data_IF_668492025123
#
_entry.id   IF_668492025123
#
_cell.length_a   1.000
_cell.length_b   1.000
_cell.length_c   1.000
_cell.angle_alpha   90.00
_cell.angle_beta   90.00
_cell.angle_gamma   90.00
#
_symmetry.space_group_name_H-M   'P 1'
#
loop_
_entity.id
_entity.type
_entity.pdbx_description
1 polymer ?
#
# COMPACT_ATOMS: atom_id res chain seq x y z
N UNK A 1 30.99 10.29 2.74
CA UNK A 1 30.02 10.98 1.77
C UNK A 1 29.54 9.91 0.96
N UNK A 2 28.56 9.52 1.31
CA UNK A 2 27.43 8.36 -0.32
C UNK A 2 27.44 9.28 -0.90
N UNK A 3 27.98 8.52 -2.56
CA UNK A 3 27.75 8.94 -4.24
C UNK A 3 27.32 8.19 -4.35
N UNK A 4 26.29 7.55 -4.65
CA UNK A 4 25.44 6.90 -5.01
C UNK A 4 23.79 7.51 -5.78
N UNK A 5 23.46 7.17 -6.14
CA UNK A 5 22.11 7.81 -7.16
C UNK A 5 20.66 7.49 -5.99
N UNK A 6 20.38 8.27 -5.24
CA UNK A 6 19.70 8.29 -4.29
C UNK A 6 18.20 7.58 -4.27
N UNK A 7 17.70 7.43 -5.64
CA UNK A 7 16.49 6.91 -5.63
C UNK A 7 16.49 5.43 -5.98
N UNK A 8 17.52 4.30 -5.16
CA UNK A 8 17.68 3.31 -5.14
C UNK A 8 17.96 2.53 -3.92
N UNK A 9 18.51 3.89 -2.92
CA UNK A 9 19.11 4.07 -1.57
C UNK A 9 17.94 3.18 -0.95
N UNK A 10 17.94 1.94 0.23
CA UNK A 10 17.09 1.95 1.41
C UNK A 10 17.24 2.81 2.45
N UNK A 11 15.86 3.40 3.12
CA UNK A 11 15.76 4.19 3.99
C UNK A 11 17.05 4.21 4.96
N UNK A 12 17.44 2.81 5.53
CA UNK A 12 18.36 2.59 6.55
C UNK A 12 19.50 2.80 5.80
N UNK A 13 20.13 2.83 4.64
CA UNK A 13 21.43 3.12 4.38
C UNK A 13 21.33 4.73 3.83
N UNK A 14 20.34 5.51 4.21
CA UNK A 14 20.48 6.99 4.01
C UNK A 14 20.72 7.80 5.71
N UNK A 15 20.13 6.78 6.96
CA UNK A 15 20.56 6.99 8.07
C UNK A 15 22.36 7.14 8.13
N UNK A 16 22.96 6.52 7.65
CA UNK A 16 24.65 6.62 7.82
C UNK A 16 24.34 5.49 9.25
N UNK A 17 23.99 4.40 9.55
CA UNK A 17 24.24 3.66 11.15
C UNK A 17 24.66 2.29 10.02
N UNK A 18 25.87 2.16 10.23
CA UNK A 18 26.98 1.00 10.36
C UNK A 18 26.53 -0.36 10.54
N UNK A 19 25.25 -0.83 10.65
CA UNK A 19 24.54 -1.57 11.35
C UNK A 19 23.77 -2.73 9.69
N UNK A 20 24.28 -3.95 9.51
CA UNK A 20 23.80 -4.80 8.75
C UNK A 20 22.96 -4.22 7.65
N UNK A 21 23.59 -3.36 6.96
CA UNK A 21 22.87 -3.00 5.52
C UNK A 21 23.65 -4.68 4.95
N UNK A 22 22.83 -5.49 4.60
CA UNK A 22 23.31 -6.42 3.49
C UNK A 22 21.76 -6.77 2.60
N UNK A 23 21.15 -7.88 3.46
CA UNK A 23 20.28 -8.74 2.33
C UNK A 23 18.72 -8.23 1.91
N UNK A 24 18.65 -7.22 3.00
CA UNK A 24 16.99 -6.46 2.60
C UNK A 24 17.29 -5.01 2.23
N UNK A 25 18.01 -4.55 2.23
CA UNK A 25 18.66 -3.25 1.43
C UNK A 25 18.64 -3.53 0.01
N UNK A 26 19.10 -5.15 -0.40
CA UNK A 26 19.08 -5.00 -1.71
C UNK A 26 17.66 -5.44 -2.45
N UNK A 27 16.56 -6.33 -1.64
CA UNK A 27 15.30 -6.71 -1.66
C UNK A 27 14.75 -5.43 -1.61
N UNK A 28 14.67 -4.16 -1.77
CA UNK A 28 14.69 -2.15 -1.43
C UNK A 28 14.74 -2.13 -2.97
N UNK A 29 15.98 -2.48 -3.23
CA UNK A 29 16.61 -1.67 -4.56
C UNK A 29 15.91 -2.29 -5.49
N UNK A 30 15.46 -4.00 -5.58
CA UNK A 30 15.16 -4.32 -6.41
C UNK A 30 13.95 -4.51 -6.28
N UNK A 31 12.69 -3.92 -5.43
CA UNK A 31 11.34 -3.27 -5.36
C UNK A 31 10.83 -2.11 -5.91
N UNK A 32 12.31 -1.56 -5.84
CA UNK A 32 12.64 0.18 -6.51
C UNK A 32 12.76 -0.18 -7.90
N UNK A 33 13.59 -0.79 -8.50
CA UNK A 33 13.55 -1.55 -10.17
C UNK A 33 12.14 -1.85 -10.86
N UNK A 34 11.78 -2.81 -9.50
CA UNK A 34 10.41 -3.57 -10.39
C UNK A 34 9.04 -2.71 -10.30
N UNK A 35 8.87 -1.67 -9.12
CA UNK A 35 8.24 -0.65 -9.64
C UNK A 35 8.48 0.04 -10.85
N UNK A 36 9.37 0.62 -10.84
CA UNK A 36 9.80 1.30 -12.16
C UNK A 36 10.18 0.98 -14.02
N UNK A 37 10.06 -0.10 -13.69
CA UNK A 37 9.73 -1.35 -14.89
C UNK A 37 8.15 -1.89 -14.85
N UNK A 38 7.66 -1.59 -14.21
CA UNK A 38 6.40 -1.40 -14.54
C UNK A 38 5.25 -0.34 -14.52
N UNK A 39 5.42 0.57 -13.90
CA UNK A 39 5.16 1.96 -13.70
C UNK A 39 5.86 3.08 -14.78
N UNK A 40 7.08 2.74 -15.22
CA UNK A 40 8.33 3.87 -16.04
C UNK A 40 8.31 5.36 -15.02
N UNK A 41 8.32 4.95 -13.73
CA UNK A 41 8.44 6.15 -12.76
C UNK A 41 9.45 5.43 -11.71
N UNK A 42 9.41 6.54 -10.54
CA UNK A 42 9.64 6.22 -9.12
C UNK A 42 8.58 6.00 -8.28
N UNK A 43 8.71 4.66 -6.84
CA UNK A 43 8.14 5.05 -5.89
C UNK A 43 7.88 6.40 -5.32
N UNK A 44 8.63 7.53 -5.86
CA UNK A 44 9.21 8.57 -4.73
C UNK A 44 9.02 9.74 -5.40
N UNK A 45 9.10 10.87 -5.09
CA UNK A 45 9.53 11.99 -6.08
C UNK A 45 10.75 12.10 -5.76
N UNK A 46 12.12 12.01 -6.45
CA UNK A 46 13.56 11.96 -6.63
C UNK A 46 13.71 13.41 -6.97
N UNK A 47 13.30 14.53 -7.60
CA UNK A 47 13.54 15.95 -7.58
C UNK A 47 13.68 16.74 -6.89
N UNK A 48 14.74 17.25 -6.61
CA UNK A 48 15.20 18.46 -5.88
C UNK A 48 16.98 18.01 -5.11
N UNK A 49 16.79 18.56 -3.70
CA UNK A 49 18.11 18.61 -3.00
C UNK A 49 18.05 17.24 -2.45
N UNK A 50 19.51 16.72 -2.25
CA UNK A 50 19.06 15.20 -1.50
C UNK A 50 18.33 15.00 -0.65
N UNK A 51 19.27 16.14 0.16
CA UNK A 51 18.49 15.96 1.79
C UNK A 51 16.93 15.97 1.81
N UNK A 52 16.12 16.13 0.75
CA UNK A 52 14.89 16.67 0.93
C UNK A 52 14.42 15.03 0.16
N UNK A 53 14.98 14.17 -0.76
CA UNK A 53 15.23 12.64 -1.45
C UNK A 53 15.29 12.00 -0.12
N UNK A 54 16.41 12.11 0.37
CA UNK A 54 16.85 11.53 1.35
C UNK A 54 15.10 11.48 2.61
N UNK A 55 14.79 12.77 2.71
CA UNK A 55 13.95 12.65 4.21
C UNK A 55 12.02 11.90 3.38
N UNK A 56 11.96 11.69 2.13
CA UNK A 56 10.92 11.47 1.40
C UNK A 56 11.11 10.00 1.45
N UNK A 57 12.12 9.49 0.96
CA UNK A 57 12.43 8.03 1.07
C UNK A 57 12.36 7.40 2.24
N UNK A 58 12.50 7.79 3.48
CA UNK A 58 12.44 7.82 5.02
C UNK A 58 11.17 8.13 5.44
N UNK A 59 10.41 9.18 4.92
CA UNK A 59 9.46 9.25 5.76
C UNK A 59 7.98 8.86 5.36
N UNK A 60 7.83 8.87 3.79
CA UNK A 60 6.96 9.09 3.23
C UNK A 60 6.57 7.74 2.82
N UNK A 61 5.01 7.17 2.38
CA UNK A 61 4.80 5.77 1.77
C UNK A 61 4.82 6.36 0.34
N UNK A 62 5.57 4.80 -0.32
CA UNK A 62 5.83 4.79 -1.46
C UNK A 62 4.49 4.76 -2.26
N UNK A 63 4.45 5.46 -3.64
CA UNK A 63 3.21 6.10 -4.15
C UNK A 63 2.69 4.33 -4.82
N UNK A 64 1.25 4.29 -4.27
CA UNK A 64 0.55 2.86 -4.87
C UNK A 64 0.72 2.64 -6.45
N UNK A 65 0.65 1.08 -6.74
CA UNK A 65 0.75 0.86 -8.39
C UNK A 65 -1.00 1.42 -8.50
N UNK A 66 -1.05 2.88 -9.01
CA UNK A 66 -2.84 2.76 -9.58
C UNK A 66 -3.30 2.04 -10.32
N UNK A 67 -4.47 1.50 -10.06
CA UNK A 67 -5.46 0.79 -10.66
C UNK A 67 -5.40 1.11 -12.33
N UNK A 68 -5.02 2.30 -12.63
CA UNK A 68 -4.88 3.19 -14.30
C UNK A 68 -4.45 1.53 -15.07
N UNK A 69 -3.80 0.67 -14.60
CA UNK A 69 -3.65 -0.35 -15.62
C UNK A 69 -4.22 -1.09 -15.66
N UNK A 70 -5.10 -1.68 -16.08
CA UNK A 70 -5.87 -2.92 -15.95
C UNK A 70 -5.09 -4.11 -15.49
N UNK A 71 -3.64 -4.17 -15.48
CA UNK A 71 -2.50 -5.37 -15.47
C UNK A 71 -1.72 -5.56 -14.38
N UNK A 72 -1.92 -4.43 -13.48
CA UNK A 72 -1.86 -5.45 -11.83
C UNK A 72 -2.65 -5.52 -11.27
N UNK A 73 -2.82 -7.01 -11.08
CA UNK A 73 -3.87 -7.39 -10.29
C UNK A 73 -3.28 -6.88 -8.24
N UNK A 74 -3.83 -7.66 -7.72
CA UNK A 74 -3.75 -7.08 -5.94
C UNK A 74 -2.29 -8.27 -5.99
N UNK A 75 -1.93 -9.39 -6.59
CA UNK A 75 -0.85 -9.82 -5.98
C UNK A 75 1.02 -9.40 -6.08
N UNK A 76 0.69 -8.88 -7.52
CA UNK A 76 1.67 -7.81 -7.90
C UNK A 76 2.19 -6.92 -7.31
N UNK A 77 1.03 -5.78 -6.95
CA UNK A 77 1.28 -4.71 -5.76
C UNK A 77 1.56 -5.40 -4.29
N UNK A 78 1.02 -6.88 -3.48
CA UNK A 78 1.23 -7.17 -2.37
C UNK A 78 2.88 -7.36 -2.52
N UNK A 79 3.61 -7.68 -3.44
CA UNK A 79 5.10 -8.25 -3.45
C UNK A 79 5.74 -7.02 -3.85
N UNK A 80 5.45 -6.03 -4.92
CA UNK A 80 5.84 -4.33 -4.77
C UNK A 80 5.55 -3.61 -3.49
N UNK A 81 5.08 -3.74 -2.95
CA UNK A 81 4.70 -2.89 -1.62
C UNK A 81 5.27 -3.34 -0.69
N UNK A 82 5.16 -5.23 -0.04
CA UNK A 82 6.41 -5.79 0.57
C UNK A 82 7.98 -5.22 0.32
N UNK A 83 8.39 -5.26 -0.45
CA UNK A 83 10.23 -4.81 -1.04
C UNK A 83 10.33 -3.81 -0.56
N UNK A 84 9.08 -2.44 -1.25
CA UNK A 84 9.26 -1.04 -0.57
C UNK A 84 8.67 -0.64 0.92
N UNK A 85 9.04 -1.57 1.93
CA UNK A 85 8.53 -1.65 3.12
C UNK A 85 9.73 -0.79 3.81
N UNK A 86 9.57 0.13 4.47
CA UNK A 86 10.63 1.01 5.02
C UNK A 86 11.20 0.67 5.86
N UNK A 87 10.58 -0.44 6.96
CA UNK A 87 10.97 -1.62 8.22
C UNK A 87 11.82 -2.68 7.47
N UNK A 88 12.71 -3.06 7.29
CA UNK A 88 13.51 -3.88 6.94
C UNK A 88 12.82 -5.19 7.22
N UNK A 89 12.21 -5.66 8.55
CA UNK A 89 11.62 -6.84 9.02
C UNK A 89 10.53 -6.96 8.27
N UNK A 90 9.65 -6.40 7.33
CA UNK A 90 8.49 -6.60 6.63
C UNK A 90 8.66 -6.18 5.54
N UNK A 91 10.17 -6.39 4.93
CA UNK A 91 9.93 -7.05 3.56
C UNK A 91 10.42 -8.37 3.39
N UNK A 92 10.68 -8.85 2.51
CA UNK A 92 11.42 -10.30 2.35
C UNK A 92 13.08 -10.34 2.91
N UNK A 93 12.71 -11.48 3.35
CA UNK A 93 14.39 -11.86 4.41
C UNK A 93 15.55 -11.89 3.08
N UNK A 94 15.11 -12.65 1.95
CA UNK A 94 16.02 -12.63 0.95
C UNK A 94 15.69 -12.02 -0.57
N UNK A 95 17.04 -12.08 -1.50
CA UNK A 95 16.18 -11.90 -2.87
C UNK A 95 15.55 -13.03 -3.15
N UNK A 96 15.78 -14.64 -2.78
CA UNK A 96 15.49 -15.36 -2.92
C UNK A 96 14.27 -15.86 -2.85
N UNK A 97 13.61 -15.28 -1.76
CA UNK A 97 12.36 -15.04 -1.22
C UNK A 97 11.16 -14.61 -2.00
N UNK A 98 12.06 -13.44 -2.35
CA UNK A 98 11.38 -12.10 -3.58
C UNK A 98 11.09 -13.39 -4.92
N UNK A 99 12.10 -13.69 -5.30
CA UNK A 99 12.07 -14.40 -6.78
C UNK A 99 10.96 -15.81 -6.79
N UNK A 100 11.18 -16.09 -5.44
CA UNK A 100 10.04 -17.28 -4.93
C UNK A 100 8.49 -16.49 -5.16
N UNK A 101 8.17 -15.96 -4.74
CA UNK A 101 6.49 -15.24 -4.68
C UNK A 101 6.44 -14.62 -6.49
N UNK A 102 7.28 -14.00 -6.99
CA UNK A 102 7.69 -13.69 -8.35
C UNK A 102 7.20 -14.79 -8.97
N UNK A 103 7.66 -15.92 -9.13
CA UNK A 103 7.90 -17.56 -9.48
C UNK A 103 6.12 -17.92 -9.60
N UNK A 104 5.99 -17.76 -8.29
CA UNK A 104 4.46 -18.48 -8.12
C UNK A 104 3.19 -17.80 -8.90
N UNK A 105 3.50 -15.66 -8.22
CA UNK A 105 3.25 -14.79 -9.21
C UNK A 105 2.68 -15.57 -10.94
N UNK A 106 3.76 -15.57 -11.70
CA UNK A 106 3.66 -15.88 -12.71
C UNK A 106 3.15 -16.87 -13.18
N UNK A 107 3.07 -18.48 -12.15
CA UNK A 107 2.58 -19.54 -12.29
C UNK A 107 0.92 -19.42 -11.78
N UNK A 108 0.71 -18.45 -11.96
CA UNK A 108 -0.83 -18.24 -11.33
C UNK A 108 -1.26 -18.96 -9.19
N UNK A 109 0.10 -18.95 -8.91
CA UNK A 109 -0.63 -19.78 -7.57
C UNK A 109 -0.11 -18.53 -6.36
N UNK A 110 -0.81 -19.53 -4.90
CA UNK A 110 -1.24 -18.26 -3.79
C UNK A 110 0.83 -18.11 -3.58
N UNK A 111 0.64 -16.85 -3.09
CA UNK A 111 1.68 -15.84 -2.93
C UNK A 111 2.25 -16.43 -1.53
N UNK A 112 3.58 -16.58 -0.84
CA UNK A 112 4.00 -16.62 0.67
C UNK A 112 3.37 -15.27 1.21
N UNK A 113 4.12 -14.33 0.57
CA UNK A 113 3.54 -12.93 0.93
C UNK A 113 2.31 -12.72 1.30
N UNK A 114 1.03 -13.09 1.07
CA UNK A 114 -0.34 -12.98 1.57
C UNK A 114 -0.49 -14.08 2.49
N UNK A 115 0.08 -15.09 2.62
CA UNK A 115 0.14 -15.65 3.95
C UNK A 115 0.50 -14.68 5.29
N UNK A 116 1.51 -14.33 4.95
CA UNK A 116 2.08 -13.13 5.89
C UNK A 116 1.24 -11.72 6.09
N UNK A 117 0.81 -10.71 5.31
CA UNK A 117 0.50 -9.80 4.71
C UNK A 117 -1.41 -10.09 5.22
N UNK A 118 -1.79 -10.97 5.76
CA UNK A 118 -3.07 -11.33 6.39
C UNK A 118 -3.36 -10.04 7.49
N UNK A 119 -2.08 -9.78 8.25
CA UNK A 119 -1.98 -9.16 8.98
C UNK A 119 -2.03 -8.03 8.87
N UNK A 120 -1.53 -7.30 7.66
CA UNK A 120 -0.93 -5.82 7.13
C UNK A 120 -2.43 -5.05 6.74
N UNK A 121 -3.62 -5.82 6.53
CA UNK A 121 -5.17 -5.19 5.94
C UNK A 121 -6.05 -4.51 7.57
N UNK A 122 -5.71 -5.41 8.59
CA UNK A 122 -6.28 -5.05 9.76
C UNK A 122 -6.67 -3.14 10.26
N UNK A 123 -5.72 -2.50 9.40
CA UNK A 123 -5.68 -0.77 9.88
C UNK A 123 -5.79 0.01 8.03
N UNK A 124 -7.19 -0.11 7.60
CA UNK A 124 -7.93 0.65 6.76
C UNK A 124 -8.81 1.14 8.07
N UNK A 125 -9.12 2.34 8.06
CA UNK A 125 -10.00 3.07 9.03
C UNK A 125 -11.46 2.84 7.82
N UNK A 126 -12.14 2.29 8.59
CA UNK A 126 -13.70 1.95 8.31
C UNK A 126 -14.05 3.26 7.56
N UNK A 127 -13.93 4.14 6.48
CA UNK A 127 -14.75 5.35 6.13
C UNK A 127 -15.78 4.33 5.77
N UNK A 128 -17.27 4.37 7.16
CA UNK A 128 -18.21 4.00 6.64
C UNK A 128 -18.71 4.81 5.95
N UNK A 129 -19.61 4.67 4.64
CA UNK A 129 -20.22 5.29 3.42
C UNK A 129 -21.69 5.43 4.56
N UNK A 130 -21.69 6.74 4.72
CA UNK A 130 -23.16 7.01 4.72
C UNK A 130 -24.38 6.56 3.92
N UNK A 131 -24.68 5.23 4.23
CA UNK A 131 -25.68 4.62 3.66
C UNK A 131 -26.96 5.72 4.53
N UNK A 132 -27.25 6.41 3.06
CA UNK A 132 -28.72 6.69 3.61
C UNK A 132 -29.24 5.49 2.97
N UNK A 133 -30.29 4.91 4.23
CA UNK A 133 -31.25 3.52 3.70
C UNK A 133 -32.57 4.19 4.44
N UNK A 134 -33.63 4.19 3.49
CA UNK A 134 -35.06 4.48 3.21
C UNK A 134 -35.67 4.38 4.50
N UNK A 135 -36.82 4.99 4.67
CA UNK A 135 -37.63 4.67 6.12
C UNK A 135 -38.67 3.49 6.28
N UNK A 136 -38.99 3.14 6.68
CA UNK A 136 -40.28 2.50 6.80
C UNK A 136 -41.77 3.60 6.79
N UNK A 137 -42.44 2.95 6.08
CA UNK A 137 -43.95 3.08 6.24
C UNK A 137 -44.20 2.31 7.72
N UNK A 138 -44.91 3.75 8.30
CA UNK A 138 -46.08 3.31 9.45
C UNK A 138 -47.43 3.79 9.23
N UNK A 139 -48.48 3.02 8.58
CA UNK A 139 -49.37 3.14 8.27
C UNK A 139 -50.14 2.10 9.37
N UNK A 140 -51.02 2.83 10.44
CA UNK A 140 -52.48 2.25 10.07
C UNK A 140 -53.11 2.67 11.97
N UNK A 141 -54.19 2.25 12.30
CA UNK A 141 -55.04 2.95 12.99
C UNK A 141 -54.99 4.55 13.65
N UNK A 142 -55.55 5.14 14.39
CA UNK A 142 -56.96 5.24 14.17
C UNK A 142 -58.08 5.78 15.34
N UNK A 143 -58.37 7.15 15.85
CA UNK A 143 -59.45 7.17 16.76
C UNK A 143 -59.36 8.85 16.66
N UNK A 144 -60.56 9.09 16.43
CA UNK A 144 -62.05 10.35 17.06
C UNK A 144 -61.07 12.05 16.86
N UNK A 145 -62.28 12.65 16.46
CA UNK A 145 -62.33 14.06 16.92
C UNK A 145 -62.84 14.77 15.87
N UNK A 146 -64.62 14.50 15.75
CA UNK A 146 -65.54 15.12 15.44
C UNK A 146 -65.52 16.57 14.56
N UNK A 147 -66.11 16.41 13.40
CA UNK A 147 -66.60 18.09 13.39
C UNK A 147 -68.49 17.41 13.03
N UNK A 148 -68.66 19.07 13.93
CA UNK A 148 -70.40 19.27 14.07
C UNK A 148 -69.72 20.96 14.24
N UNK A 149 -70.13 22.16 12.82
CA UNK A 149 -71.43 22.20 13.00
C UNK A 149 -72.26 23.17 13.57
N UNK A 150 -71.85 24.24 12.95
CA UNK A 150 -72.97 26.10 13.35
C UNK A 150 -72.41 26.61 13.28
N UNK A 151 -73.00 28.41 13.16
CA UNK A 151 -72.17 29.56 13.23
C UNK A 151 -72.33 30.26 11.92
#
# INVERSE_FOLDING_TARGET
HFVGTPQWASPEQLVGGAGRVDLRSDVYSLGVILYQVLTGGFPYDVSGPWHEVASRIQKIAPAPLRRSRRDFDDDLRTIVMKCLAKEPERRYETAGALARDIRRYLAGDVLDAKRESTWYVLRKPVRRHRLAIGGPCANSRGAHGRAASAG
#
